data_IF_491716526731
#
_entry.id   IF_491716526731
#
_cell.length_a   1.000
_cell.length_b   1.000
_cell.length_c   1.000
_cell.angle_alpha   90.00
_cell.angle_beta   90.00
_cell.angle_gamma   90.00
#
_symmetry.space_group_name_H-M   'P 1'
#
loop_
_entity.id
_entity.type
_entity.pdbx_description
1 polymer ?
#
# COMPACT_ATOMS: atom_id res chain seq x y z
N UNK A 1 9.27 -24.20 -4.51
CA UNK A 1 9.44 -23.63 -3.41
C UNK A 1 10.27 -22.49 -3.64
N UNK A 2 10.13 -21.37 -2.68
CA UNK A 2 11.10 -20.28 -2.20
C UNK A 2 12.06 -20.60 -1.57
N UNK A 3 13.28 -20.32 -2.08
CA UNK A 3 14.61 -19.99 -1.27
C UNK A 3 15.01 -19.31 0.14
N UNK A 4 14.06 -18.57 0.01
CA UNK A 4 13.21 -17.21 0.89
C UNK A 4 12.48 -17.31 1.48
N UNK A 5 12.16 -16.36 2.94
CA UNK A 5 10.91 -16.22 2.78
C UNK A 5 10.22 -14.69 2.04
N UNK A 6 9.16 -14.84 1.45
CA UNK A 6 7.95 -13.94 1.20
C UNK A 6 7.01 -12.80 1.95
N UNK A 7 7.40 -11.78 1.67
CA UNK A 7 6.55 -10.67 2.36
C UNK A 7 4.83 -10.71 1.78
N UNK A 8 4.38 -11.83 2.48
CA UNK A 8 3.31 -11.66 1.57
C UNK A 8 1.68 -10.58 1.68
N UNK A 9 2.11 -9.77 2.57
CA UNK A 9 1.42 -8.07 2.23
C UNK A 9 2.24 -7.31 3.81
N UNK A 10 1.88 -6.24 3.55
CA UNK A 10 2.34 -5.14 4.27
C UNK A 10 1.38 -4.18 4.54
N UNK A 11 1.05 -3.40 5.80
CA UNK A 11 0.13 -2.50 6.29
C UNK A 11 1.07 -1.42 6.09
N UNK A 12 0.11 -0.22 5.39
CA UNK A 12 0.41 1.33 5.65
C UNK A 12 -0.75 2.58 6.45
N UNK A 13 -0.54 3.19 6.87
CA UNK A 13 -1.45 3.99 7.27
C UNK A 13 -1.99 5.04 6.40
N UNK A 14 -3.37 5.49 5.98
CA UNK A 14 -3.79 6.52 4.86
C UNK A 14 -5.03 7.66 5.74
N UNK A 15 -5.13 8.78 4.98
CA UNK A 15 -6.20 9.36 5.22
C UNK A 15 -7.46 8.88 4.43
N UNK A 16 -7.38 8.38 3.69
CA UNK A 16 -8.41 7.78 2.41
C UNK A 16 -8.02 6.47 2.23
N UNK A 17 -8.05 5.21 2.83
CA UNK A 17 -7.87 4.24 2.47
C UNK A 17 -8.25 3.72 1.46
N UNK A 18 -9.67 4.08 1.27
CA UNK A 18 -10.41 3.59 -0.20
C UNK A 18 -9.56 4.16 -1.55
N UNK A 19 -9.61 5.74 -1.48
CA UNK A 19 -9.15 6.31 -2.42
C UNK A 19 -7.90 6.02 -2.36
N UNK A 20 -6.42 5.82 -1.82
CA UNK A 20 -5.48 5.56 -1.52
C UNK A 20 -4.82 3.95 -2.08
N UNK A 21 -6.35 2.98 -2.26
CA UNK A 21 -5.98 1.88 -2.52
C UNK A 21 -6.17 1.48 -4.27
N UNK A 22 -7.39 2.37 -4.34
CA UNK A 22 -7.68 2.44 -5.77
C UNK A 22 -6.82 3.26 -6.36
N UNK A 23 -6.48 3.93 -6.18
CA UNK A 23 -5.11 5.50 -6.63
C UNK A 23 -3.89 4.00 -7.29
N UNK A 24 -3.27 3.49 -6.25
CA UNK A 24 -2.16 2.44 -5.98
C UNK A 24 -2.42 1.44 -7.45
N UNK A 25 -4.12 0.55 -7.14
CA UNK A 25 -4.09 -0.47 -8.08
C UNK A 25 -4.37 0.14 -9.58
N UNK A 26 -4.73 1.46 -9.53
CA UNK A 26 -4.28 2.10 -11.02
C UNK A 26 -3.20 2.54 -11.67
N UNK A 27 -2.17 2.68 -10.98
CA UNK A 27 -0.74 2.76 -11.04
C UNK A 27 -0.05 1.51 -11.39
N UNK A 28 -0.88 0.32 -10.84
CA UNK A 28 0.32 -0.69 -11.07
C UNK A 28 -0.61 -2.06 -11.78
N UNK A 29 -1.49 -1.60 -12.43
CA UNK A 29 -2.46 -2.70 -12.75
C UNK A 29 -3.12 -3.39 -12.24
N UNK A 30 -3.42 -3.26 -10.51
CA UNK A 30 -3.43 -4.16 -9.31
C UNK A 30 -5.62 -3.77 -8.81
N UNK A 31 -5.60 -4.69 -8.36
CA UNK A 31 -7.41 -4.16 -7.73
C UNK A 31 -6.99 -3.90 -6.31
N UNK A 32 -8.42 -2.91 -6.06
CA UNK A 32 -8.81 -2.26 -5.04
C UNK A 32 -10.00 -3.00 -4.38
N UNK A 33 -10.08 -3.46 -3.12
CA UNK A 33 -10.90 -4.14 -2.80
C UNK A 33 -11.14 -3.58 -0.81
N UNK A 34 -12.63 -3.77 -0.14
CA UNK A 34 -12.69 -3.69 1.19
C UNK A 34 -12.25 -4.25 1.59
N UNK A 35 -11.25 -4.29 3.02
CA UNK A 35 -10.28 -5.21 3.83
C UNK A 35 -11.84 -5.66 5.01
N UNK A 36 -12.06 -7.24 4.67
CA UNK A 36 -13.38 -7.34 5.95
C UNK A 36 -12.90 -7.42 7.58
N UNK A 37 -11.38 -7.54 7.54
CA UNK A 37 -11.10 -7.55 9.03
C UNK A 37 -11.54 -6.14 9.66
N UNK A 38 -11.59 -5.03 9.27
CA UNK A 38 -11.69 -3.93 9.46
C UNK A 38 -12.84 -2.87 8.60
N UNK A 39 -13.74 -2.34 8.75
CA UNK A 39 -15.01 -1.43 8.23
C UNK A 39 -14.33 -0.77 6.87
N UNK A 40 -13.43 0.47 7.90
CA UNK A 40 -12.91 1.26 6.97
C UNK A 40 -11.36 1.25 5.93
N UNK A 41 -11.18 -0.09 6.30
CA UNK A 41 -10.06 -0.70 5.92
C UNK A 41 -10.07 -1.13 3.97
N UNK A 42 -8.71 -1.11 4.15
CA UNK A 42 -8.90 -1.50 2.34
C UNK A 42 -7.80 -2.18 2.05
N UNK A 43 -7.78 -3.11 0.85
CA UNK A 43 -6.44 -3.29 0.50
C UNK A 43 -6.00 -3.46 -1.12
N UNK A 44 -4.88 -3.07 -1.54
CA UNK A 44 -4.33 -3.13 -3.10
C UNK A 44 -4.06 -4.68 -3.59
N UNK A 45 -4.16 -5.63 -3.90
CA UNK A 45 -4.02 -6.81 -4.87
C UNK A 45 -3.11 -6.07 -5.75
N UNK A 46 -1.51 -6.64 -5.86
CA UNK A 46 -0.89 -6.30 -7.02
C UNK A 46 -0.78 -6.55 -8.04
N UNK A 47 -1.78 -7.28 -8.16
CA UNK A 47 -2.25 -7.83 -9.71
C UNK A 47 -3.71 -8.22 -9.85
N UNK A 48 -4.67 -7.69 -10.47
CA UNK A 48 -6.10 -7.52 -10.97
C UNK A 48 -5.90 -9.43 -10.94
N UNK A 49 -5.42 -9.96 -11.71
CA UNK A 49 -5.74 -11.61 -11.68
C UNK A 49 -5.67 -12.26 -10.66
N UNK A 50 -4.60 -11.68 -9.22
CA UNK A 50 -4.28 -12.29 -8.49
C UNK A 50 -4.89 -11.78 -7.12
N UNK A 51 -6.09 -12.06 -7.10
CA UNK A 51 -7.00 -11.16 -5.75
C UNK A 51 -7.65 -12.36 -5.04
N UNK A 52 -6.78 -12.97 -4.24
CA UNK A 52 -6.92 -13.46 -3.09
C UNK A 52 -6.50 -13.45 -1.84
N UNK A 53 -6.59 -13.83 -0.71
CA UNK A 53 -5.92 -13.59 0.25
C UNK A 53 -4.52 -13.98 0.92
N UNK A 54 -4.54 -15.11 -0.30
CA UNK A 54 -3.11 -16.31 -0.57
C UNK A 54 -1.76 -15.75 -0.93
N UNK A 55 -2.26 -14.34 -2.28
CA UNK A 55 -1.52 -13.49 -2.85
C UNK A 55 -1.02 -12.05 -1.98
N UNK A 56 -0.15 -11.48 -2.92
CA UNK A 56 0.42 -10.61 -2.39
C UNK A 56 -0.43 -8.87 -2.41
N UNK A 57 -0.47 -8.63 -1.46
CA UNK A 57 -1.41 -7.12 -1.52
C UNK A 57 -0.71 -6.19 -0.33
N UNK A 58 -1.30 -4.97 -0.61
CA UNK A 58 -0.76 -3.88 1.05
C UNK A 58 -2.22 -3.95 1.53
N UNK A 59 -2.44 -3.47 2.89
CA UNK A 59 -3.33 -3.35 3.51
C UNK A 59 -3.53 -1.51 4.01
N UNK A 60 -4.35 -1.15 3.69
CA UNK A 60 -4.50 0.43 3.68
C UNK A 60 -5.33 0.51 5.14
N UNK A 61 -4.89 1.36 6.22
CA UNK A 61 -5.56 1.44 7.63
C UNK A 61 -5.48 2.96 7.66
N UNK A 62 -7.38 3.39 8.40
CA UNK A 62 -7.28 5.03 8.40
C UNK A 62 -5.71 5.07 9.95
N UNK A 63 -5.79 6.32 9.84
CA UNK A 63 -4.91 7.17 10.33
C UNK A 63 -5.03 6.69 12.21
N UNK A 64 -6.41 6.87 12.86
CA UNK A 64 -6.96 6.66 13.94
C UNK A 64 -7.06 5.37 14.21
N UNK A 65 -6.31 4.52 13.73
CA UNK A 65 -6.50 3.38 14.10
C UNK A 65 -5.44 1.98 13.89
N UNK A 66 -4.92 1.00 15.05
CA UNK A 66 -3.64 0.41 15.23
C UNK A 66 -4.09 -0.95 15.56
N UNK A 67 -3.34 -1.95 15.02
CA UNK A 67 -3.45 -3.27 15.58
C UNK A 67 -2.49 -3.11 17.03
N UNK A 68 -3.84 -3.43 18.20
CA UNK A 68 -2.98 -3.55 19.40
C UNK A 68 -3.27 -5.10 20.15
N UNK A 69 -1.90 -5.39 20.89
CA UNK A 69 -2.15 -6.73 21.59
C UNK A 69 -3.36 -6.03 23.19
N UNK A 70 -4.32 -6.79 23.27
CA UNK A 70 -5.01 -6.68 24.58
C UNK A 70 -4.87 -7.53 25.39
N UNK A 71 -4.52 -7.18 26.56
CA UNK A 71 -4.51 -8.30 27.34
C UNK A 71 -5.48 -9.28 27.12
N UNK A 72 -4.76 -10.30 27.59
CA UNK A 72 -6.30 -11.90 27.73
C UNK A 72 -6.77 -11.95 26.41
N UNK A 73 -6.66 -11.36 25.13
CA UNK A 73 -7.34 -11.80 23.76
C UNK A 73 -6.44 -12.86 23.47
N UNK A 74 -6.84 -13.71 22.22
CA UNK A 74 -6.36 -14.47 21.99
C UNK A 74 -5.82 -14.26 20.98
N UNK A 75 -6.30 -13.24 20.12
CA UNK A 75 -5.37 -12.27 18.72
C UNK A 75 -5.09 -10.88 18.78
N UNK A 76 -4.74 -10.04 18.28
CA UNK A 76 -4.22 -8.50 18.28
C UNK A 76 -5.87 -8.21 17.80
N UNK A 77 -6.27 -6.61 18.29
CA UNK A 77 -7.92 -6.27 18.21
C UNK A 77 -7.14 -4.88 17.31
N UNK A 78 -7.96 -4.48 16.12
CA UNK A 78 -7.89 -2.82 16.27
C UNK A 78 -8.41 -1.85 16.89
N UNK A 79 -7.61 -1.12 17.66
CA UNK A 79 -8.09 -0.07 18.84
C UNK A 79 -7.77 0.98 18.14
N UNK A 80 -8.29 2.12 18.80
CA UNK A 80 -7.93 3.72 17.95
C UNK A 80 -6.16 3.75 18.59
N UNK A 81 -5.81 4.86 17.53
CA UNK A 81 -4.47 5.40 17.91
C UNK A 81 -4.83 6.57 19.27
N UNK A 82 -3.99 6.46 20.04
CA UNK A 82 -3.94 7.45 21.18
C UNK A 82 -3.38 8.40 20.52
N UNK A 83 -3.53 9.65 20.90
CA UNK A 83 -3.65 10.93 20.64
C UNK A 83 -4.52 11.05 18.95
N UNK A 84 -5.26 10.01 18.73
CA UNK A 84 -6.19 9.96 17.70
C UNK A 84 -6.10 9.33 16.48
N UNK A 85 -5.03 9.99 16.04
CA UNK A 85 -3.90 9.66 14.57
C UNK A 85 -2.43 9.61 14.67
N UNK A 86 -2.26 8.38 13.90
CA UNK A 86 -0.49 8.53 13.95
C UNK A 86 -0.03 9.17 12.88
N UNK A 87 0.99 9.56 13.00
CA UNK A 87 1.88 10.78 12.30
C UNK A 87 3.16 10.27 12.21
N UNK A 88 3.14 8.90 12.21
CA UNK A 88 4.40 8.08 11.75
C UNK A 88 4.03 8.16 9.81
N UNK A 89 5.14 8.83 9.03
CA UNK A 89 5.08 8.60 7.59
C UNK A 89 6.18 8.70 7.00
N UNK A 90 7.64 7.74 7.88
CA UNK A 90 8.15 7.14 7.12
C UNK A 90 8.36 5.90 6.98
N UNK A 91 7.42 5.27 7.36
CA UNK A 91 7.15 3.56 6.31
C UNK A 91 6.36 3.67 4.82
N UNK A 92 7.41 3.29 4.14
CA UNK A 92 6.65 3.07 2.64
C UNK A 92 7.12 1.76 2.15
N UNK A 93 6.58 1.73 1.00
CA UNK A 93 7.30 0.04 0.25
C UNK A 93 8.06 0.72 -1.21
N UNK A 94 8.93 -0.28 -1.46
CA UNK A 94 9.22 -0.14 -3.02
C UNK A 94 8.58 -1.21 -3.65
N UNK A 95 7.98 -1.22 -4.90
CA UNK A 95 7.27 -2.20 -5.84
C UNK A 95 8.00 -2.19 -7.22
N UNK A 96 8.56 -3.81 -7.20
CA UNK A 96 9.14 -3.91 -8.60
C UNK A 96 8.08 -4.17 -10.07
N UNK A 97 7.95 -3.71 -10.77
CA UNK A 97 6.77 -3.74 -11.48
C UNK A 97 7.81 -4.09 -13.08
N UNK A 98 6.58 -5.13 -14.22
CA UNK A 98 7.14 -5.85 -14.62
C UNK A 98 6.82 -4.82 -16.13
N UNK A 99 7.69 -3.56 -15.78
CA UNK A 99 7.22 -2.58 -17.25
C UNK A 99 8.14 -1.73 -17.20
N UNK A 100 8.35 -0.82 -18.37
CA UNK A 100 9.20 0.00 -18.22
C UNK A 100 9.66 1.15 -17.47
N UNK A 101 10.39 2.37 -17.20
CA UNK A 101 10.39 3.62 -16.72
C UNK A 101 9.48 4.15 -17.05
N UNK A 102 9.29 4.42 -18.81
CA UNK A 102 8.47 5.25 -19.68
C UNK A 102 6.94 4.71 -19.21
N UNK A 103 6.77 3.64 -18.84
CA UNK A 103 5.12 2.98 -18.95
C UNK A 103 5.00 3.70 -17.49
N UNK A 104 5.90 3.85 -16.22
CA UNK A 104 5.19 4.15 -14.99
C UNK A 104 5.52 5.42 -14.82
N UNK A 105 6.33 6.10 -15.75
CA UNK A 105 5.61 8.06 -16.11
C UNK A 105 4.57 8.21 -16.35
N UNK A 106 3.98 7.40 -17.80
CA UNK A 106 2.90 7.54 -18.16
C UNK A 106 1.72 7.61 -16.69
N UNK A 107 1.95 6.41 -16.41
CA UNK A 107 0.80 6.00 -15.49
C UNK A 107 0.91 6.87 -14.70
N UNK A 108 1.81 7.49 -14.03
CA UNK A 108 2.06 8.42 -13.04
C UNK A 108 1.19 9.98 -13.15
N UNK A 109 1.61 10.07 -14.96
CA UNK A 109 1.13 11.79 -15.43
C UNK A 109 -0.45 11.53 -15.58
N UNK A 110 -1.04 10.62 -15.66
CA UNK A 110 -2.49 9.60 -16.33
C UNK A 110 -3.44 9.92 -14.55
N UNK A 111 -2.38 10.06 -13.53
CA UNK A 111 -3.11 9.48 -12.36
C UNK A 111 -3.16 11.05 -11.17
N UNK A 112 -2.78 12.09 -12.34
CA UNK A 112 -2.18 13.37 -11.38
C UNK A 112 -1.72 13.29 -9.90
N UNK A 113 -1.03 11.99 -9.72
CA UNK A 113 -0.62 12.05 -8.07
C UNK A 113 1.07 12.85 -8.74
N UNK A 114 1.28 13.57 -7.26
CA UNK A 114 3.00 14.17 -7.13
C UNK A 114 3.94 13.06 -7.64
N UNK A 115 4.43 13.53 -8.38
CA UNK A 115 5.65 12.17 -8.44
C UNK A 115 6.59 12.56 -9.00
N UNK A 116 8.53 11.93 -8.49
CA UNK A 116 9.21 11.96 -8.78
C UNK A 116 10.74 11.54 -9.31
N UNK A 117 11.44 11.28 -10.28
CA UNK A 117 12.34 10.36 -10.33
C UNK A 117 13.06 10.51 -9.16
N UNK A 118 13.76 9.23 -8.28
CA UNK A 118 14.80 9.19 -7.67
C UNK A 118 16.33 8.36 -7.59
N UNK A 119 17.51 8.70 -7.77
CA UNK A 119 18.69 8.74 -7.95
C UNK A 119 18.23 7.06 -9.03
N UNK A 120 19.01 6.09 -9.15
CA UNK A 120 19.01 5.50 -10.54
C UNK A 120 17.94 4.67 -10.24
N UNK A 121 16.73 5.42 -10.86
CA UNK A 121 15.66 4.11 -11.28
C UNK A 121 14.36 3.91 -10.51
N UNK A 122 14.14 4.47 -9.79
CA UNK A 122 13.06 4.75 -8.95
C UNK A 122 12.41 5.42 -8.66
N UNK A 123 10.84 5.80 -8.71
CA UNK A 123 9.85 6.88 -8.99
C UNK A 123 9.01 6.84 -7.57
N UNK A 124 9.21 8.26 -6.58
CA UNK A 124 8.54 8.44 -5.63
C UNK A 124 7.06 8.59 -6.38
N UNK A 125 5.97 8.24 -5.83
CA UNK A 125 4.52 8.80 -5.99
C UNK A 125 4.30 8.72 -4.54
N UNK A 126 3.14 9.90 -4.30
CA UNK A 126 2.64 10.46 -3.48
C UNK A 126 1.32 9.84 -3.36
N UNK A 127 0.82 8.71 -3.06
CA UNK A 127 -0.68 8.05 -3.05
C UNK A 127 -1.28 9.48 -1.81
N UNK A 128 -0.79 10.07 -0.69
CA UNK A 128 -1.52 10.73 -0.28
C UNK A 128 -0.56 11.73 0.52
N UNK A 129 -0.90 13.13 1.15
CA UNK A 129 0.07 14.08 1.67
C UNK A 129 1.14 13.39 2.73
N UNK A 130 1.41 12.26 3.50
CA UNK A 130 2.04 11.60 4.17
C UNK A 130 2.09 10.29 4.20
N UNK A 131 1.82 9.90 2.67
CA UNK A 131 2.05 8.21 2.15
C UNK A 131 2.87 8.14 1.08
N UNK A 132 3.87 7.73 0.45
CA UNK A 132 4.49 7.88 -0.51
C UNK A 132 4.62 6.06 -0.72
N UNK A 133 4.72 5.92 -1.74
CA UNK A 133 5.37 4.74 -2.49
C UNK A 133 6.19 4.63 -3.59
N UNK A 134 7.43 3.53 -3.77
CA UNK A 134 8.47 3.73 -4.78
C UNK A 134 8.63 2.93 -5.90
N UNK A 135 7.93 3.20 -7.40
CA UNK A 135 8.21 2.56 -8.39
C UNK A 135 9.27 2.06 -8.77
N UNK A 136 9.68 0.96 -8.97
CA UNK A 136 10.98 0.41 -9.84
C UNK A 136 10.52 -0.36 -11.01
N UNK A 137 10.90 0.28 -12.33
CA UNK A 137 11.23 -1.06 -13.38
C UNK A 137 11.44 -2.01 -13.24
N UNK A 138 11.52 -3.47 -13.42
CA UNK A 138 12.03 -4.67 -13.42
C UNK A 138 13.38 -4.43 -14.43
N UNK A 139 14.22 -4.99 -14.21
CA UNK A 139 15.00 -4.99 -14.98
C UNK A 139 15.09 -5.75 -16.69
#
# INVERSE_FOLDING_TARGET
MADHPIIGHTSVYADHPQATATALAGLIGGRASPFPPHASGWVCFLSAARSDWCHEFIEFYPRDTQLARTPGAVRPMFMSVEGGRATGAGSHVNLILPVSAAQIEAACAHSGLPHAWRWSGLMDVWLEERLMVELVPDR
#
